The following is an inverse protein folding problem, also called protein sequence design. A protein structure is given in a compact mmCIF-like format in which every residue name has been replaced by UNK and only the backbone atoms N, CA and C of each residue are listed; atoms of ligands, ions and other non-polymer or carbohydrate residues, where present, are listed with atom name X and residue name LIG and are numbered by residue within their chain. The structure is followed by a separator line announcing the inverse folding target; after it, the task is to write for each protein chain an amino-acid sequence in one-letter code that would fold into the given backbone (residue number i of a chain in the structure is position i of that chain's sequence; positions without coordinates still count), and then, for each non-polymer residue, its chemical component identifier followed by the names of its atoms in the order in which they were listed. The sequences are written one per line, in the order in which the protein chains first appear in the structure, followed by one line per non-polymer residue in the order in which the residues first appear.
data_IF_178706923268
#
_entry.id   IF_178706923268
#
_cell.length_a   1.000
_cell.length_b   1.000
_cell.length_c   1.000
_cell.angle_alpha   90.00
_cell.angle_beta   90.00
_cell.angle_gamma   90.00
#
_symmetry.space_group_name_H-M   'P 1'
#
loop_
_entity.id
_entity.type
_entity.pdbx_description
1 polymer ?
#
# COMPACT_ATOMS: atom_id res chain seq x y z
N UNK A 1 -40.25 -86.26 -42.24
CA UNK A 1 -40.34 -87.02 -41.55
C UNK A 1 -38.28 -86.59 -41.44
N UNK A 2 -38.24 -85.82 -39.99
CA UNK A 2 -36.44 -85.54 -39.59
C UNK A 2 -36.17 -85.88 -38.11
N UNK A 3 -34.91 -86.48 -38.69
CA UNK A 3 -34.06 -87.61 -37.60
C UNK A 3 -33.45 -86.26 -36.85
N UNK A 4 -33.97 -86.02 -35.30
CA UNK A 4 -33.08 -85.11 -34.77
C UNK A 4 -32.20 -86.39 -34.32
N UNK A 5 -30.95 -86.32 -34.06
CA UNK A 5 -29.98 -87.00 -33.05
C UNK A 5 -29.93 -86.56 -31.75
N UNK A 6 -30.43 -87.21 -30.53
CA UNK A 6 -29.84 -87.18 -29.32
C UNK A 6 -28.44 -86.84 -28.83
N UNK A 7 -28.48 -85.59 -28.97
CA UNK A 7 -26.80 -84.67 -28.47
C UNK A 7 -26.47 -84.96 -27.25
N UNK A 8 -25.55 -85.67 -26.67
CA UNK A 8 -24.66 -85.94 -25.20
C UNK A 8 -24.53 -84.61 -24.65
N UNK A 9 -24.96 -84.23 -23.34
CA UNK A 9 -24.63 -83.00 -22.34
C UNK A 9 -22.87 -82.60 -23.11
N UNK A 10 -22.47 -81.43 -23.22
CA UNK A 10 -21.13 -81.08 -23.89
C UNK A 10 -20.24 -80.40 -22.42
N UNK A 11 -21.05 -80.83 -21.54
CA UNK A 11 -20.31 -80.34 -20.03
C UNK A 11 -19.63 -81.59 -18.95
N UNK A 12 -18.70 -81.36 -18.97
CA UNK A 12 -17.84 -82.42 -18.71
C UNK A 12 -17.47 -81.74 -17.18
N UNK A 13 -18.07 -81.51 -16.36
CA UNK A 13 -17.63 -81.13 -14.90
C UNK A 13 -16.14 -82.30 -14.57
N UNK A 14 -14.85 -81.41 -15.26
CA UNK A 14 -13.90 -81.60 -14.89
C UNK A 14 -13.62 -81.75 -12.94
N UNK A 15 -13.77 -82.05 -12.54
CA UNK A 15 -13.38 -82.39 -10.88
C UNK A 15 -11.65 -81.61 -10.89
N UNK A 16 -11.26 -80.41 -11.03
CA UNK A 16 -10.26 -79.89 -10.71
C UNK A 16 -9.46 -80.45 -9.22
N UNK A 17 -8.53 -81.26 -9.07
CA UNK A 17 -8.20 -81.36 -8.09
C UNK A 17 -7.18 -80.44 -7.24
N UNK A 18 -7.97 -79.49 -6.34
CA UNK A 18 -7.22 -78.24 -6.00
C UNK A 18 -5.26 -79.02 -5.36
N UNK A 19 -4.76 -77.94 -5.95
CA UNK A 19 -3.17 -78.64 -5.42
C UNK A 19 -2.91 -78.48 -3.64
N UNK A 20 -3.07 -79.04 -3.18
CA UNK A 20 -2.83 -78.98 -1.81
C UNK A 20 -1.63 -78.27 -1.27
N UNK A 21 -0.76 -78.20 -2.09
CA UNK A 21 0.28 -76.73 -1.88
C UNK A 21 -0.48 -75.12 -2.31
N UNK A 22 -1.10 -75.08 -2.90
CA UNK A 22 -2.09 -73.88 -3.09
C UNK A 22 -2.90 -73.64 -2.18
N UNK A 23 -3.73 -74.47 -1.32
CA UNK A 23 -4.17 -74.38 -1.05
C UNK A 23 -3.53 -74.16 0.42
N UNK A 24 -2.20 -74.81 0.97
CA UNK A 24 -1.77 -74.47 2.26
C UNK A 24 -1.04 -73.18 2.12
N UNK A 25 -0.78 -72.81 0.72
CA UNK A 25 0.24 -70.86 0.98
C UNK A 25 -1.28 -70.51 1.13
N UNK A 26 -2.03 -70.29 0.49
CA UNK A 26 -3.28 -69.40 0.72
C UNK A 26 -3.88 -69.17 2.29
N UNK A 27 -3.51 -70.33 2.84
CA UNK A 27 -4.40 -70.77 4.41
C UNK A 27 -3.38 -69.87 4.91
N UNK A 28 -1.59 -70.26 5.02
CA UNK A 28 -0.88 -69.40 5.38
C UNK A 28 -0.71 -67.92 5.17
N UNK A 29 -0.98 -67.35 4.34
CA UNK A 29 -1.54 -66.20 3.78
C UNK A 29 -2.71 -65.45 4.47
N UNK A 30 -3.73 -65.99 4.72
CA UNK A 30 -4.36 -65.64 5.52
C UNK A 30 -4.55 -65.48 6.90
N UNK A 31 -4.01 -66.58 7.36
CA UNK A 31 -3.44 -66.57 8.46
C UNK A 31 -2.03 -65.47 9.39
N UNK A 32 -1.38 -64.83 8.09
CA UNK A 32 -0.73 -64.36 8.29
C UNK A 32 -1.51 -62.59 8.15
N UNK A 33 -2.14 -62.21 7.27
CA UNK A 33 -3.13 -61.59 7.39
C UNK A 33 -4.06 -61.20 8.60
N UNK A 34 -4.67 -61.93 8.96
CA UNK A 34 -5.43 -62.45 10.42
C UNK A 34 -4.52 -61.46 11.55
N UNK A 35 -3.40 -62.06 11.15
CA UNK A 35 -2.50 -61.87 12.59
C UNK A 35 -1.97 -60.19 12.42
N UNK A 36 -1.62 -59.64 11.44
CA UNK A 36 -1.23 -58.43 10.78
C UNK A 36 -2.49 -57.54 11.32
N UNK A 37 -3.76 -58.33 10.69
CA UNK A 37 -5.26 -56.81 11.27
C UNK A 37 -5.31 -57.18 12.57
N UNK A 38 -4.99 -58.02 13.22
CA UNK A 38 -4.46 -58.17 14.72
C UNK A 38 -4.09 -57.14 15.04
N UNK A 39 -2.65 -57.26 14.68
CA UNK A 39 -1.32 -56.57 15.40
C UNK A 39 -1.84 -55.22 15.05
N UNK A 40 -2.66 -54.49 14.17
CA UNK A 40 -3.22 -53.03 13.63
C UNK A 40 -4.11 -53.00 14.76
N UNK A 41 -5.45 -53.85 14.79
CA UNK A 41 -6.21 -53.64 15.26
C UNK A 41 -6.35 -53.32 17.29
N UNK A 42 -4.87 -53.91 17.99
CA UNK A 42 -4.88 -53.49 19.05
C UNK A 42 -3.53 -53.09 19.18
N UNK A 43 -2.58 -52.11 18.06
CA UNK A 43 -2.32 -51.19 18.28
C UNK A 43 -0.64 -51.49 18.50
N UNK A 44 -0.58 -52.70 18.52
CA UNK A 44 0.77 -53.38 18.47
C UNK A 44 1.77 -52.99 17.24
N UNK A 45 0.96 -52.44 15.96
CA UNK A 45 1.75 -52.72 14.95
C UNK A 45 0.96 -51.36 14.09
N UNK A 46 2.44 -50.47 13.89
CA UNK A 46 1.37 -48.99 13.49
C UNK A 46 1.48 -49.11 11.91
N UNK A 47 0.13 -48.54 11.25
CA UNK A 47 -0.43 -48.55 9.96
C UNK A 47 0.95 -47.99 8.89
N UNK A 48 1.21 -48.51 8.20
CA UNK A 48 2.16 -47.85 7.59
C UNK A 48 1.54 -46.63 6.77
N UNK A 49 0.21 -47.05 6.84
CA UNK A 49 -1.34 -46.07 5.69
C UNK A 49 -1.84 -44.85 6.94
N UNK A 50 -1.52 -45.04 8.45
CA UNK A 50 -1.97 -44.33 8.88
C UNK A 50 -1.07 -43.05 8.41
N UNK A 51 -2.29 -41.58 8.34
CA UNK A 51 -1.30 -39.96 7.80
C UNK A 51 -0.53 -40.30 9.08
N UNK A 52 0.92 -40.03 8.53
CA UNK A 52 1.62 -39.21 9.49
C UNK A 52 0.80 -37.74 10.48
N UNK A 53 0.61 -37.56 12.01
CA UNK A 53 0.09 -36.13 11.87
C UNK A 53 0.79 -35.24 11.40
N UNK A 54 0.08 -34.54 10.41
CA UNK A 54 0.80 -33.26 10.29
C UNK A 54 1.02 -32.83 11.24
N UNK A 55 2.80 -32.11 11.35
CA UNK A 55 2.72 -31.36 13.03
C UNK A 55 2.00 -30.25 12.58
N UNK A 56 1.46 -30.19 14.13
CA UNK A 56 0.82 -28.91 13.92
C UNK A 56 1.73 -27.76 13.97
N UNK A 57 1.40 -26.47 13.10
CA UNK A 57 2.09 -25.17 12.57
C UNK A 57 2.26 -24.66 14.40
N UNK A 58 3.69 -24.64 14.95
CA UNK A 58 4.00 -23.76 15.51
C UNK A 58 4.27 -22.15 15.59
N UNK A 59 3.77 -21.48 16.53
CA UNK A 59 3.97 -19.52 16.22
C UNK A 59 5.36 -19.33 15.23
N UNK A 60 5.97 -20.31 15.36
CA UNK A 60 7.57 -19.83 14.85
C UNK A 60 7.60 -20.06 13.76
N UNK A 61 6.54 -21.16 12.82
CA UNK A 61 6.43 -21.14 11.81
C UNK A 61 6.05 -20.28 10.47
N UNK A 62 4.51 -19.79 11.22
CA UNK A 62 4.02 -18.28 10.67
C UNK A 62 4.55 -16.91 11.12
N UNK A 63 5.66 -17.08 11.88
CA UNK A 63 6.59 -15.71 12.15
C UNK A 63 7.30 -15.70 10.81
N UNK A 64 8.31 -16.94 10.37
CA UNK A 64 9.18 -17.10 9.57
C UNK A 64 8.29 -17.37 8.31
N UNK A 65 7.29 -17.36 7.64
CA UNK A 65 6.07 -17.36 6.87
C UNK A 65 6.24 -15.65 6.65
N UNK A 66 5.75 -15.05 7.57
CA UNK A 66 5.31 -13.55 7.80
C UNK A 66 6.80 -12.71 7.21
N UNK A 67 7.95 -13.30 7.80
CA UNK A 67 8.95 -12.65 7.41
C UNK A 67 9.38 -12.80 6.07
N UNK A 68 9.40 -14.00 5.86
CA UNK A 68 9.46 -14.44 4.09
C UNK A 68 8.55 -13.47 3.44
N UNK A 69 7.35 -13.52 3.39
CA UNK A 69 5.95 -12.43 2.52
C UNK A 69 6.57 -10.96 2.75
N UNK A 70 6.77 -10.90 3.92
CA UNK A 70 7.50 -9.14 4.30
C UNK A 70 8.52 -8.48 3.35
N UNK A 71 9.36 -9.74 3.24
CA UNK A 71 10.78 -9.25 2.24
C UNK A 71 10.42 -9.43 1.01
N UNK A 72 9.37 -10.36 0.48
CA UNK A 72 8.49 -10.56 -0.74
C UNK A 72 7.82 -9.13 -1.08
N UNK A 73 7.65 -8.16 0.12
CA UNK A 73 6.45 -6.95 -0.09
C UNK A 73 5.19 -7.32 -0.05
N UNK A 74 4.66 -8.68 0.52
CA UNK A 74 3.62 -8.96 0.21
C UNK A 74 2.93 -8.71 1.63
N UNK A 75 2.98 -7.04 2.12
CA UNK A 75 2.24 -6.99 3.47
C UNK A 75 1.07 -7.58 4.09
N UNK A 76 0.18 -7.58 3.35
CA UNK A 76 -1.35 -8.48 3.13
C UNK A 76 -0.40 -9.78 4.17
N UNK A 77 0.13 -10.67 3.14
CA UNK A 77 -0.12 -11.84 3.24
C UNK A 77 1.03 -11.87 4.49
N UNK A 78 1.68 -11.08 5.04
CA UNK A 78 2.86 -10.87 6.18
C UNK A 78 1.38 -10.99 7.31
N UNK A 79 0.88 -10.20 7.25
CA UNK A 79 0.11 -9.24 8.43
C UNK A 79 -1.16 -10.69 8.86
N UNK A 80 -1.17 -11.26 7.69
CA UNK A 80 -2.19 -12.74 7.86
C UNK A 80 -1.49 -13.67 8.55
N UNK A 81 -0.05 -13.99 8.30
CA UNK A 81 1.03 -15.24 9.09
C UNK A 81 1.08 -14.68 10.38
N UNK A 82 1.39 -13.27 10.85
CA UNK A 82 1.40 -13.27 12.14
C UNK A 82 0.26 -13.31 12.85
N UNK A 83 -0.59 -12.68 12.29
CA UNK A 83 -2.16 -12.70 13.40
C UNK A 83 -2.25 -14.46 13.58
N UNK A 84 -2.07 -15.08 12.29
CA UNK A 84 -2.21 -16.90 12.98
C UNK A 84 -0.73 -17.39 13.70
N UNK A 85 0.36 -16.47 13.90
CA UNK A 85 0.93 -16.50 15.00
C UNK A 85 0.82 -16.72 16.40
N UNK A 86 0.00 -15.32 16.26
CA UNK A 86 -1.05 -14.51 17.68
C UNK A 86 -1.82 -15.77 17.85
N UNK A 87 -2.31 -16.02 17.55
CA UNK A 87 -3.86 -16.49 17.62
C UNK A 87 -3.39 -18.09 18.31
N UNK A 88 -1.80 -18.53 17.98
CA UNK A 88 -1.40 -19.72 19.06
C UNK A 88 -0.78 -19.03 20.49
N UNK A 89 -0.45 -18.09 20.19
CA UNK A 89 0.75 -17.47 20.91
C UNK A 89 0.07 -16.14 21.80
N UNK A 90 -1.46 -15.95 21.98
CA UNK A 90 -1.90 -14.23 22.17
C UNK A 90 -1.05 -13.36 23.36
N UNK A 91 -0.15 -13.88 24.28
CA UNK A 91 0.31 -12.94 24.67
C UNK A 91 1.43 -12.84 24.98
N UNK A 92 2.24 -13.06 23.60
CA UNK A 92 3.42 -12.60 23.07
C UNK A 92 3.60 -10.97 22.93
N UNK A 93 4.07 -10.39 23.33
CA UNK A 93 4.28 -8.88 23.16
C UNK A 93 4.94 -8.57 21.81
N UNK A 94 6.06 -9.28 21.18
CA UNK A 94 6.86 -9.20 20.09
C UNK A 94 6.25 -8.75 19.31
N UNK A 95 5.44 -10.14 18.78
CA UNK A 95 4.65 -10.79 17.75
C UNK A 95 3.57 -9.49 17.94
N UNK A 96 2.56 -8.72 18.28
CA UNK A 96 1.87 -7.82 18.28
C UNK A 96 2.45 -6.48 18.29
N UNK A 97 3.51 -6.34 18.45
CA UNK A 97 4.43 -5.19 18.50
C UNK A 97 4.78 -5.10 16.41
N UNK A 98 5.82 -6.38 16.40
CA UNK A 98 5.65 -6.88 14.72
C UNK A 98 4.21 -6.58 13.49
N UNK A 99 3.34 -6.91 14.16
CA UNK A 99 2.11 -6.74 13.70
C UNK A 99 1.78 -5.76 13.70
N UNK A 100 1.99 -4.22 14.92
CA UNK A 100 1.86 -3.32 14.48
C UNK A 100 2.32 -2.31 13.61
N UNK A 101 3.69 -3.02 13.11
CA UNK A 101 4.80 -2.35 12.25
C UNK A 101 4.24 -2.73 11.21
N UNK A 102 3.80 -3.48 10.66
CA UNK A 102 3.48 -4.30 9.19
C UNK A 102 1.82 -3.39 9.00
N UNK A 103 1.39 -3.74 9.79
CA UNK A 103 0.14 -2.73 9.82
C UNK A 103 -0.12 -1.39 9.21
N UNK A 104 1.20 -0.54 10.15
CA UNK A 104 1.27 0.67 9.49
C UNK A 104 1.65 0.97 8.23
N UNK A 105 2.68 0.05 7.77
CA UNK A 105 3.52 0.12 6.64
C UNK A 105 2.08 -0.70 5.26
N UNK A 106 1.41 -1.32 5.94
CA UNK A 106 0.25 -1.51 5.03
C UNK A 106 -0.67 -0.81 4.47
N UNK A 107 -0.78 0.34 5.11
CA UNK A 107 -1.43 2.02 5.30
C UNK A 107 -0.91 2.60 3.85
N UNK A 108 0.76 2.71 3.35
CA UNK A 108 1.16 3.11 2.45
C UNK A 108 0.90 2.35 1.05
N UNK A 109 -0.09 1.38 1.07
CA UNK A 109 -0.87 0.37 -0.13
C UNK A 109 -2.35 1.20 -0.16
N UNK A 110 -2.19 1.69 0.31
CA UNK A 110 -3.69 2.39 0.61
C UNK A 110 -4.41 3.71 -0.04
N UNK A 111 -5.30 4.00 -0.79
CA UNK A 111 -5.43 5.08 -1.67
C UNK A 111 -6.51 6.09 -0.83
N UNK A 112 -7.71 5.50 0.03
CA UNK A 112 -8.22 6.77 0.86
C UNK A 112 -8.20 6.93 1.80
N UNK A 113 -7.87 8.10 1.99
CA UNK A 113 -8.25 7.98 3.89
C UNK A 113 -8.48 7.20 4.48
N UNK A 114 -10.14 7.41 4.17
CA UNK A 114 -10.58 6.74 5.44
C UNK A 114 -9.90 5.02 5.57
N UNK A 115 -9.28 4.26 4.53
CA UNK A 115 -8.94 2.96 4.59
C UNK A 115 -7.04 3.03 5.39
N UNK A 116 -6.87 4.47 5.37
CA UNK A 116 -5.37 5.06 5.75
C UNK A 116 -5.51 4.82 6.98
N UNK A 117 -6.70 5.77 8.02
CA UNK A 117 -6.75 5.74 8.91
C UNK A 117 -7.24 4.58 9.68
N UNK A 118 -8.28 3.35 9.08
CA UNK A 118 -8.42 2.94 9.61
C UNK A 118 -7.36 1.30 10.05
N UNK A 119 -6.44 1.41 9.30
CA UNK A 119 -5.34 0.73 9.35
C UNK A 119 -4.30 1.24 9.97
N UNK A 120 -3.84 2.09 10.68
CA UNK A 120 -3.42 3.14 11.74
C UNK A 120 -3.83 2.85 12.74
N UNK A 121 -5.18 3.01 12.40
CA UNK A 121 -6.04 2.70 14.31
C UNK A 121 -5.66 1.90 14.56
N UNK A 122 -5.56 0.35 13.72
CA UNK A 122 -5.56 -0.82 13.79
C UNK A 122 -4.23 -1.46 14.14
N UNK A 123 -3.00 -0.60 13.67
CA UNK A 123 -1.85 -0.59 14.39
C UNK A 123 -1.86 0.63 15.64
N UNK A 124 -2.02 1.22 16.09
CA UNK A 124 -2.30 1.55 17.22
C UNK A 124 -2.37 0.26 18.31
N UNK A 125 -4.19 0.19 17.82
CA UNK A 125 -4.91 -1.08 18.80
C UNK A 125 -4.11 -2.48 18.97
N UNK A 126 -2.84 -2.69 18.42
CA UNK A 126 -2.03 -3.84 18.39
C UNK A 126 -1.06 -3.79 19.10
N UNK A 127 -0.11 -2.15 19.19
CA UNK A 127 0.96 -1.54 19.85
C UNK A 127 0.61 -1.51 20.83
N UNK A 128 -1.07 -1.14 21.40
CA UNK A 128 -1.44 -0.87 22.79
C UNK A 128 -1.61 -1.89 23.74
N UNK A 129 -2.32 -3.10 22.79
CA UNK A 129 -2.21 -4.85 23.56
C UNK A 129 -0.74 -5.07 23.84
N UNK A 130 0.35 -4.68 22.88
CA UNK A 130 2.37 -4.95 23.21
C UNK A 130 2.28 -4.34 24.15
N UNK A 131 1.95 -3.10 24.61
CA UNK A 131 2.23 -2.10 25.52
C UNK A 131 1.94 -2.96 27.04
N UNK A 132 0.75 -3.42 27.01
CA UNK A 132 0.02 -4.19 28.30
C UNK A 132 0.72 -5.40 28.53
N UNK A 133 1.34 -5.78 27.64
CA UNK A 133 2.11 -7.13 27.85
C UNK A 133 3.39 -6.69 28.88
N UNK A 134 4.12 -5.51 27.78
CA UNK A 134 5.55 -6.02 28.17
C UNK A 134 5.78 -4.24 28.25
N UNK A 135 5.19 -3.79 29.27
CA UNK A 135 4.97 -2.56 29.44
C UNK A 135 6.86 -1.32 29.82
N UNK A 136 7.96 -2.33 30.08
CA UNK A 136 9.55 -2.24 30.02
C UNK A 136 10.23 -2.56 28.94
N UNK A 137 9.53 -3.04 28.26
CA UNK A 137 10.48 -3.59 26.99
C UNK A 137 10.86 -2.29 26.00
N UNK A 138 11.78 -2.28 25.71
CA UNK A 138 12.86 -1.43 25.28
C UNK A 138 12.20 -1.24 23.16
N UNK A 139 11.81 -2.49 22.62
CA UNK A 139 11.35 -2.62 21.13
C UNK A 139 9.88 -2.28 21.28
N UNK A 140 9.24 -2.90 21.99
CA UNK A 140 7.46 -2.60 21.98
C UNK A 140 7.56 -1.11 21.70
N UNK A 141 8.27 -0.70 23.01
CA UNK A 141 7.78 0.81 22.95
C UNK A 141 8.75 1.88 21.72
N UNK A 142 9.66 1.09 21.31
CA UNK A 142 9.95 2.23 20.33
C UNK A 142 8.99 1.69 18.84
N UNK A 143 8.26 0.31 18.99
CA UNK A 143 7.25 0.25 17.84
C UNK A 143 5.97 1.43 18.41
N UNK A 144 5.82 1.09 19.68
CA UNK A 144 4.63 1.99 19.91
C UNK A 144 4.71 3.21 19.37
N UNK A 145 5.91 4.39 19.47
CA UNK A 145 6.66 5.46 19.18
C UNK A 145 6.23 5.62 17.63
N UNK A 146 6.82 4.38 17.03
CA UNK A 146 6.40 4.63 15.55
C UNK A 146 4.87 4.30 15.16
N UNK A 147 4.34 3.58 15.78
CA UNK A 147 2.74 3.54 15.27
C UNK A 147 2.35 4.80 15.49
N UNK A 148 2.43 5.36 16.64
CA UNK A 148 1.98 6.81 17.07
C UNK A 148 1.93 7.87 16.65
N UNK A 149 3.79 8.06 15.76
CA UNK A 149 4.10 8.84 15.45
C UNK A 149 3.31 9.42 13.98
N UNK A 150 3.28 7.58 13.28
CA UNK A 150 2.28 7.74 11.82
C UNK A 150 1.01 7.78 12.18
N UNK A 151 0.22 7.29 13.32
CA UNK A 151 -1.35 8.26 13.32
C UNK A 151 -1.09 9.39 13.78
N UNK A 152 -0.39 10.21 13.80
CA UNK A 152 -0.27 11.65 13.87
C UNK A 152 -0.25 12.19 12.34
N UNK A 153 -0.60 11.78 11.23
CA UNK A 153 -0.49 12.30 9.83
C UNK A 153 -1.40 13.94 10.01
N UNK A 154 -1.33 14.95 10.05
CA UNK A 154 -1.94 16.16 10.14
C UNK A 154 -2.77 16.50 9.06
N UNK A 155 -3.26 15.66 7.51
CA UNK A 155 -3.92 15.59 6.82
C UNK A 155 -5.13 14.55 7.11
N UNK A 156 -4.90 13.35 8.18
CA UNK A 156 -6.38 12.48 8.40
C UNK A 156 -6.36 12.67 9.96
N UNK A 157 -6.24 13.62 10.65
CA UNK A 157 -6.34 13.90 12.18
C UNK A 157 -6.30 14.76 12.14
N UNK A 158 -7.39 15.74 13.02
CA UNK A 158 -7.07 17.02 14.22
C UNK A 158 -6.19 17.52 14.49
N UNK A 159 -5.76 18.61 14.63
CA UNK A 159 -4.42 19.58 15.37
C UNK A 159 -4.17 18.90 16.82
N UNK A 160 -5.25 18.79 17.51
CA UNK A 160 -5.46 18.37 18.62
C UNK A 160 -5.02 16.91 19.19
N UNK A 161 -5.73 16.31 18.47
CA UNK A 161 -5.48 14.47 18.03
C UNK A 161 -4.54 14.76 18.06
N UNK A 162 -3.62 14.83 16.77
CA UNK A 162 -1.87 15.39 16.27
C UNK A 162 -1.26 15.10 17.09
N UNK A 163 -1.27 16.35 18.06
CA UNK A 163 -0.51 16.70 19.03
C UNK A 163 -0.18 15.77 20.10
N UNK A 164 -1.49 15.52 20.61
CA UNK A 164 -1.53 14.37 21.48
C UNK A 164 -1.07 12.54 21.04
N UNK A 165 -1.11 12.76 20.44
CA UNK A 165 -0.32 11.55 19.23
C UNK A 165 1.13 11.41 19.16
N UNK A 166 1.80 12.58 19.01
CA UNK A 166 3.23 13.34 19.06
C UNK A 166 3.48 13.02 20.40
N UNK A 167 2.99 13.86 21.36
CA UNK A 167 3.50 13.23 22.90
C UNK A 167 3.00 12.39 23.27
N UNK A 168 2.62 11.12 23.20
CA UNK A 168 2.90 9.93 23.29
C UNK A 168 3.70 9.16 22.67
N UNK A 169 4.24 9.44 21.48
CA UNK A 169 4.87 8.97 20.57
C UNK A 169 6.18 9.32 21.15
N UNK A 170 6.86 10.51 21.60
CA UNK A 170 7.63 11.13 22.39
C UNK A 170 8.03 10.33 23.92
N UNK A 171 6.97 10.18 24.73
CA UNK A 171 7.10 9.68 25.68
C UNK A 171 7.09 8.20 25.89
N UNK A 172 7.15 7.58 24.81
CA UNK A 172 6.89 6.07 24.56
C UNK A 172 8.82 6.02 23.88
N UNK A 173 8.97 6.75 22.81
CA UNK A 173 10.67 6.22 22.67
C UNK A 173 11.53 6.69 23.61
N UNK A 174 11.26 8.09 24.29
CA UNK A 174 12.22 8.17 25.36
C UNK A 174 12.38 7.42 26.49
N UNK A 175 11.34 6.55 26.71
CA UNK A 175 11.29 5.41 27.94
C UNK A 175 11.82 4.23 27.11
N UNK A 176 11.99 4.36 26.18
CA UNK A 176 12.65 2.91 25.21
C UNK A 176 13.98 3.49 25.10
N UNK A 177 14.46 4.45 24.82
CA UNK A 177 15.88 4.87 25.06
C UNK A 177 16.54 4.83 26.54
N UNK A 178 15.77 5.35 27.82
CA UNK A 178 15.73 5.36 28.66
C UNK A 178 16.19 3.98 29.48
N UNK A 179 15.16 2.56 28.78
CA UNK A 179 16.04 1.28 28.85
C UNK A 179 17.14 0.80 28.02
N UNK A 180 17.23 0.93 27.22
CA UNK A 180 18.08 0.65 26.39
C UNK A 180 18.84 1.38 25.09
N UNK A 181 19.64 2.23 25.51
CA UNK A 181 20.58 3.37 25.37
C UNK A 181 20.66 3.44 23.48
N UNK A 182 20.83 1.66 23.29
CA UNK A 182 21.61 1.30 22.13
C UNK A 182 20.71 0.62 21.26
N UNK A 183 19.33 0.81 21.67
CA UNK A 183 18.06 0.40 20.78
C UNK A 183 18.13 1.54 19.16
N UNK A 184 18.35 0.61 18.52
CA UNK A 184 19.06 1.49 17.35
C UNK A 184 17.34 1.82 16.63
N UNK A 185 15.84 0.88 17.07
CA UNK A 185 15.19 1.44 16.11
C UNK A 185 14.44 2.81 17.17
N UNK A 186 14.31 2.74 18.66
CA UNK A 186 13.84 3.82 19.31
C UNK A 186 14.75 4.38 19.11
N UNK A 187 15.87 4.74 18.87
CA UNK A 187 16.83 5.83 18.21
C UNK A 187 16.44 6.50 17.18
N UNK A 188 16.40 5.34 15.52
CA UNK A 188 15.57 6.06 14.69
C UNK A 188 14.09 6.55 15.03
N UNK A 189 13.33 6.02 15.20
CA UNK A 189 12.17 6.17 15.55
C UNK A 189 12.10 7.86 16.36
N UNK A 190 13.01 8.23 17.10
CA UNK A 190 13.05 9.26 17.68
C UNK A 190 13.69 10.29 16.95
N UNK A 191 14.38 9.82 15.60
CA UNK A 191 14.95 10.92 14.57
C UNK A 191 13.25 11.50 13.73
N UNK A 192 12.88 10.09 13.28
CA UNK A 192 11.38 10.80 12.66
C UNK A 192 10.54 11.57 13.58
N UNK A 193 10.26 11.27 14.33
CA UNK A 193 9.56 12.23 15.80
C UNK A 193 9.84 13.54 15.48
N UNK A 194 11.11 13.88 15.85
CA UNK A 194 12.19 15.28 15.62
C UNK A 194 11.97 15.59 14.48
N UNK A 195 12.26 15.22 13.38
CA UNK A 195 11.52 15.23 12.03
C UNK A 195 10.05 16.26 11.73
N UNK A 196 9.20 15.23 12.19
CA UNK A 196 7.69 15.31 12.09
C UNK A 196 7.28 17.11 13.16
N UNK A 197 8.41 17.07 14.01
CA UNK A 197 8.26 18.60 14.96
C UNK A 197 9.15 19.83 14.20
N UNK A 198 9.71 19.27 13.01
CA UNK A 198 10.62 20.46 12.44
C UNK A 198 11.68 20.70 13.63
N UNK A 199 12.31 19.73 14.10
CA UNK A 199 13.47 19.63 14.91
C UNK A 199 14.72 19.10 14.01
N UNK A 200 15.00 19.29 12.78
CA UNK A 200 15.66 18.14 12.15
C UNK A 200 16.93 18.33 12.21
N UNK A 201 17.42 19.18 13.11
CA UNK A 201 19.32 19.15 13.25
C UNK A 201 19.13 17.92 14.31
N UNK A 202 18.64 18.25 15.52
CA UNK A 202 18.60 16.98 16.20
C UNK A 202 18.16 15.76 16.15
N UNK A 203 17.29 15.73 15.19
CA UNK A 203 16.51 14.39 14.24
C UNK A 203 18.18 14.07 13.50
N UNK A 204 19.41 14.43 12.65
CA UNK A 204 20.06 14.40 12.51
C UNK A 204 21.52 13.96 13.44
N UNK A 205 21.70 14.24 14.69
CA UNK A 205 22.16 13.49 15.87
C UNK A 205 21.65 12.65 16.13
N UNK A 206 20.31 12.82 16.21
CA UNK A 206 19.91 11.10 17.07
C UNK A 206 19.87 9.81 15.59
N UNK A 207 19.81 9.94 14.44
CA UNK A 207 19.73 9.13 13.51
C UNK A 207 21.11 8.47 12.88
N UNK A 208 22.33 9.63 13.59
CA UNK A 208 23.84 9.24 13.76
C UNK A 208 24.02 7.92 14.58
N UNK A 209 22.99 8.50 15.90
CA UNK A 209 23.21 7.37 17.16
C UNK A 209 22.63 6.02 16.42
N UNK A 210 21.89 5.73 15.98
CA UNK A 210 20.77 4.19 15.56
C UNK A 210 21.87 3.76 14.42
N UNK A 211 22.48 4.44 13.57
CA UNK A 211 23.55 4.01 12.92
C UNK A 211 24.58 3.57 13.40
N UNK A 212 25.33 4.12 14.29
CA UNK A 212 26.27 3.61 14.93
C UNK A 212 25.99 2.50 16.05
N UNK A 213 24.75 2.59 16.62
CA UNK A 213 24.44 1.10 17.25
C UNK A 213 23.61 -0.16 16.33
N UNK A 214 22.85 -0.26 15.18
CA UNK A 214 22.93 -1.18 14.36
C UNK A 214 22.23 -0.60 13.11
N UNK A 215 23.18 -0.50 12.00
CA UNK A 215 22.47 -0.26 10.35
C UNK A 215 21.86 -1.53 9.85
N UNK A 216 21.48 -2.54 10.57
CA UNK A 216 21.22 -3.60 9.44
C UNK A 216 19.98 -3.30 9.36
N UNK A 217 18.72 -2.34 10.09
CA UNK A 217 17.63 -2.37 9.96
C UNK A 217 17.65 -1.34 8.67
N UNK A 218 16.37 -1.83 8.02
CA UNK A 218 15.61 -1.40 6.69
C UNK A 218 15.15 0.32 7.62
N UNK A 219 14.38 0.12 8.53
CA UNK A 219 14.03 1.25 9.19
C UNK A 219 15.14 2.43 9.52
N UNK A 220 16.12 1.87 10.00
CA UNK A 220 17.38 3.35 10.39
C UNK A 220 17.69 3.58 9.08
N UNK A 221 17.91 3.12 8.05
CA UNK A 221 18.21 3.69 6.71
C UNK A 221 17.25 4.21 5.76
N UNK A 222 15.78 4.20 6.00
CA UNK A 222 14.78 5.03 5.67
C UNK A 222 14.94 6.15 6.58
N UNK A 223 14.96 6.25 7.86
CA UNK A 223 14.59 7.56 8.96
C UNK A 223 15.92 8.57 8.54
N UNK A 224 16.59 7.70 8.10
CA UNK A 224 17.94 8.72 7.78
C UNK A 224 17.88 9.43 6.49
N UNK A 225 17.33 8.61 5.62
CA UNK A 225 17.00 9.42 4.34
C UNK A 225 15.58 10.44 4.37
N UNK A 226 15.03 10.14 5.14
CA UNK A 226 13.77 11.03 5.91
C UNK A 226 14.93 12.68 6.42
N UNK A 227 15.53 12.46 7.22
CA UNK A 227 16.11 13.22 7.53
C UNK A 227 16.73 14.15 6.61
N UNK A 228 17.63 13.12 5.52
CA UNK A 228 18.41 14.25 4.80
C UNK A 228 17.72 14.74 4.06
N UNK A 229 16.31 14.29 3.38
CA UNK A 229 15.21 14.56 2.41
C UNK A 229 14.77 16.00 3.17
N UNK A 230 14.73 16.09 4.18
CA UNK A 230 14.05 16.77 5.45
C UNK A 230 15.04 18.32 5.58
N UNK A 231 16.38 17.98 5.18
CA UNK A 231 17.64 18.65 4.99
C UNK A 231 17.36 19.40 4.09
N UNK A 232 16.77 18.60 2.94
CA UNK A 232 17.19 19.04 1.33
C UNK A 232 18.49 18.46 0.73
N UNK A 233 19.16 17.40 1.51
CA UNK A 233 20.18 17.09 1.35
C UNK A 233 19.75 15.60 0.49
N UNK A 234 18.79 15.68 -0.60
CA UNK A 234 18.26 14.73 -1.91
C UNK A 234 19.81 13.82 -2.46
N UNK A 235 21.13 14.17 -1.77
CA UNK A 235 22.10 13.18 -2.85
C UNK A 235 22.19 12.29 -2.11
N UNK A 236 22.72 12.53 -0.23
CA UNK A 236 22.48 11.88 1.02
C UNK A 236 21.58 10.88 1.13
N UNK A 237 20.17 11.46 1.23
CA UNK A 237 18.70 10.41 1.22
C UNK A 237 18.75 9.86 -0.39
N UNK A 238 19.40 9.72 -1.27
CA UNK A 238 19.36 8.54 -2.59
C UNK A 238 20.34 7.64 -1.78
N UNK A 239 21.17 7.84 -1.29
CA UNK A 239 22.06 6.66 -0.62
C UNK A 239 21.56 5.88 0.55
N UNK A 240 20.46 6.73 1.12
CA UNK A 240 20.19 5.78 2.02
C UNK A 240 19.25 5.31 1.67
N UNK A 241 17.86 5.47 0.75
CA UNK A 241 17.25 5.33 0.38
C UNK A 241 17.68 3.36 -0.39
N UNK A 242 18.59 3.66 -1.02
CA UNK A 242 19.16 2.48 -1.87
C UNK A 242 19.64 1.46 -0.78
N UNK A 243 19.80 1.96 0.50
CA UNK A 243 20.47 0.99 1.50
C UNK A 243 19.03 0.31 1.91
N UNK A 244 18.12 1.29 2.46
CA UNK A 244 16.61 0.50 2.78
C UNK A 244 16.22 -0.29 2.04
N UNK A 245 16.12 -0.17 0.37
CA UNK A 245 15.53 -1.52 -0.91
C UNK A 245 17.32 -1.83 -0.42
N UNK A 246 18.06 -2.37 -0.81
CA UNK A 246 19.20 -3.25 -0.05
C UNK A 246 18.62 -4.18 0.87
N UNK A 247 17.85 -3.82 2.14
CA UNK A 247 17.75 -4.28 3.02
C UNK A 247 15.72 -4.79 3.02
N UNK A 248 15.14 -4.36 2.19
CA UNK A 248 13.99 -4.71 1.78
C UNK A 248 13.14 -4.57 0.10
N UNK A 249 14.03 -5.04 -0.81
CA UNK A 249 13.83 -4.78 -1.91
C UNK A 249 12.60 -4.80 -2.64
N UNK A 250 11.46 -5.49 -1.94
CA UNK A 250 10.00 -5.25 -2.98
C UNK A 250 8.68 -4.52 -1.86
N UNK A 251 9.80 -3.35 -1.06
CA UNK A 251 8.32 -2.37 -0.77
C UNK A 251 8.69 -1.65 -1.28
N UNK A 252 7.02 -0.89 -1.75
CA UNK A 252 7.07 -0.34 -2.99
C UNK A 252 6.84 1.03 -2.42
N UNK A 253 7.00 1.53 -1.31
CA UNK A 253 6.89 2.57 -1.20
C UNK A 253 8.48 2.87 -1.05
N UNK A 254 9.76 2.06 -0.82
CA UNK A 254 11.10 3.09 -1.05
C UNK A 254 11.63 3.25 -2.18
N UNK A 255 10.82 2.38 -2.95
CA UNK A 255 10.84 3.35 -4.26
C UNK A 255 10.48 4.21 -5.04
N UNK A 256 9.03 4.62 -4.45
CA UNK A 256 8.28 5.63 -4.74
C UNK A 256 8.99 6.88 -4.48
N UNK A 257 9.90 6.91 -2.75
CA UNK A 257 10.29 7.77 -1.72
C UNK A 257 12.30 7.93 -3.01
N UNK A 258 12.61 6.70 -3.12
CA UNK A 258 14.17 7.26 -3.97
C UNK A 258 13.15 7.66 -5.30
N UNK A 259 12.50 7.48 -5.96
CA UNK A 259 12.21 8.39 -7.40
C UNK A 259 11.64 9.88 -7.17
N UNK A 260 11.07 10.19 -5.88
CA UNK A 260 11.39 11.67 -5.63
C UNK A 260 12.02 12.25 -5.58
N UNK A 261 13.11 11.19 -5.00
CA UNK A 261 14.61 12.23 -4.58
C UNK A 261 15.16 12.84 -5.89
N UNK A 262 15.19 12.22 -6.82
CA UNK A 262 15.64 11.85 -8.38
C UNK A 262 15.10 13.02 -9.08
N UNK A 263 13.98 12.54 -8.68
CA UNK A 263 13.03 13.84 -9.28
C UNK A 263 13.44 15.36 -9.24
N UNK A 264 13.34 15.35 -7.18
CA UNK A 264 13.84 16.92 -7.46
C UNK A 264 15.24 17.22 -7.62
N UNK A 265 16.06 16.39 -7.56
CA UNK A 265 17.28 16.46 -8.58
C UNK A 265 17.68 16.67 -9.88
N UNK A 266 16.46 16.43 -10.67
CA UNK A 266 16.01 16.46 -12.13
C UNK A 266 16.33 15.31 -12.54
N UNK A 267 16.83 14.19 -11.72
CA UNK A 267 17.29 13.30 -12.72
C UNK A 267 16.16 12.08 -13.03
N UNK A 268 15.29 12.79 -14.33
CA UNK A 268 14.09 12.30 -14.73
C UNK A 268 14.33 10.58 -14.52
N UNK A 269 15.44 10.22 -15.36
CA UNK A 269 15.43 8.78 -15.68
C UNK A 269 15.55 8.04 -14.82
N UNK A 270 16.19 8.35 -14.07
CA UNK A 270 16.46 7.40 -12.54
C UNK A 270 15.11 7.25 -11.69
N UNK A 271 14.61 8.72 -11.54
CA UNK A 271 13.08 8.89 -11.07
C UNK A 271 12.04 7.77 -11.86
N UNK A 272 12.38 7.82 -13.24
CA UNK A 272 11.26 6.88 -14.20
C UNK A 272 11.68 5.49 -13.82
N UNK A 273 12.69 5.23 -13.89
CA UNK A 273 13.16 3.60 -13.16
C UNK A 273 13.08 3.42 -11.84
N UNK A 274 12.38 4.24 -10.71
CA UNK A 274 12.80 3.76 -9.62
C UNK A 274 10.81 3.63 -9.13
N UNK A 275 10.55 4.75 -10.43
CA UNK A 275 8.91 4.55 -10.10
C UNK A 275 8.18 3.24 -10.91
N UNK A 276 9.00 3.02 -11.92
CA UNK A 276 8.25 1.72 -12.77
C UNK A 276 8.72 0.38 -12.00
N UNK A 277 9.32 0.35 -11.06
CA UNK A 277 10.04 -0.59 -10.09
C UNK A 277 8.79 -0.82 -9.37
N UNK A 278 8.56 0.68 -8.62
CA UNK A 278 7.56 0.20 -7.85
C UNK A 278 5.98 -0.06 -8.55
N UNK A 279 5.65 -0.12 -9.87
CA UNK A 279 4.68 -0.36 -10.21
C UNK A 279 4.78 -1.89 -11.23
N UNK A 280 6.02 -2.65 -11.10
CA UNK A 280 6.31 -3.68 -11.00
C UNK A 280 5.97 -5.04 -9.89
N UNK A 281 6.71 -4.29 -8.78
CA UNK A 281 6.01 -4.68 -7.49
C UNK A 281 4.69 -5.19 -6.73
N UNK A 282 4.33 -4.15 -7.80
CA UNK A 282 2.69 -4.04 -7.15
C UNK A 282 1.73 -4.72 -8.66
N UNK A 283 2.29 -4.99 -9.54
CA UNK A 283 2.01 -6.21 -10.44
C UNK A 283 1.88 -7.45 -10.17
N UNK A 284 2.87 -7.67 -9.69
CA UNK A 284 3.82 -9.05 -9.38
C UNK A 284 2.43 -9.50 -8.37
N UNK A 285 2.55 -8.10 -6.70
CA UNK A 285 1.49 -8.88 -6.09
C UNK A 285 0.18 -8.55 -6.08
N UNK A 286 -0.69 -8.10 -7.36
CA UNK A 286 -1.85 -8.22 -7.62
C UNK A 286 -2.51 -6.74 -7.49
N UNK A 287 -1.82 -6.06 -6.69
CA UNK A 287 -2.04 -4.50 -6.16
C UNK A 287 -2.30 -3.38 -7.24
N UNK A 288 -3.40 -2.97 -7.17
CA UNK A 288 -3.92 -1.47 -7.98
C UNK A 288 -3.77 -0.46 -7.29
N UNK A 289 -3.05 0.02 -7.55
CA UNK A 289 -2.27 1.13 -7.06
C UNK A 289 -1.56 2.67 -7.79
N UNK A 290 -2.23 3.47 -7.82
CA UNK A 290 -2.48 4.96 -8.63
C UNK A 290 -0.99 5.50 -8.15
N UNK A 291 -0.76 5.51 -6.86
CA UNK A 291 0.42 6.34 -6.83
C UNK A 291 1.51 6.30 -7.64
N UNK A 292 2.46 4.91 -8.12
CA UNK A 292 3.21 5.08 -9.04
C UNK A 292 3.37 5.70 -10.20
N UNK A 293 1.81 5.35 -10.87
CA UNK A 293 1.32 5.95 -12.23
C UNK A 293 1.41 7.57 -12.42
N UNK A 294 0.40 8.08 -11.00
CA UNK A 294 1.02 9.66 -10.63
C UNK A 294 2.78 9.88 -10.78
N UNK A 295 3.34 9.37 -9.76
CA UNK A 295 4.23 9.88 -9.61
C UNK A 295 5.38 9.98 -11.21
N UNK A 296 4.93 8.83 -12.09
CA UNK A 296 5.63 8.88 -13.43
C UNK A 296 4.72 10.17 -14.42
N UNK A 297 3.52 10.30 -14.36
CA UNK A 297 2.89 11.08 -15.44
C UNK A 297 3.45 12.93 -14.25
N UNK A 298 3.94 12.65 -13.55
CA UNK A 298 4.33 14.40 -12.93
C UNK A 298 5.70 14.77 -13.20
N UNK A 299 6.35 13.33 -13.56
CA UNK A 299 7.72 13.60 -14.18
C UNK A 299 7.66 13.77 -15.55
N UNK A 300 7.18 12.94 -15.81
CA UNK A 300 6.91 13.33 -17.70
C UNK A 300 6.60 14.53 -18.36
N UNK A 301 5.46 15.14 -17.04
CA UNK A 301 5.34 16.15 -17.66
C UNK A 301 6.08 17.73 -16.90
N UNK A 302 6.98 17.18 -16.39
CA UNK A 302 7.92 18.05 -15.67
C UNK A 302 8.95 18.21 -16.63
N UNK A 303 9.09 17.13 -17.81
CA UNK A 303 9.81 17.11 -19.05
C UNK A 303 9.12 17.60 -20.49
N UNK A 304 7.88 17.72 -20.16
CA UNK A 304 7.46 18.35 -20.87
C UNK A 304 7.00 17.30 -22.27
N UNK A 305 6.41 16.03 -21.61
CA UNK A 305 6.17 14.46 -22.56
C UNK A 305 5.22 14.47 -21.71
N UNK A 306 3.92 15.00 -22.81
CA UNK A 306 2.86 15.32 -21.96
C UNK A 306 2.15 14.33 -22.63
N UNK A 307 2.05 13.30 -23.71
CA UNK A 307 1.25 12.35 -24.40
C UNK A 307 2.28 11.35 -23.38
N UNK A 308 3.05 11.20 -22.91
CA UNK A 308 3.05 9.98 -22.32
C UNK A 308 2.87 10.48 -20.44
N UNK A 309 2.41 11.56 -20.02
CA UNK A 309 2.21 12.07 -19.03
C UNK A 309 0.18 11.52 -18.77
N UNK A 310 -0.18 11.78 -20.00
CA UNK A 310 -1.37 12.02 -20.22
C UNK A 310 -1.70 10.37 -20.32
N UNK A 311 -0.94 9.35 -20.59
CA UNK A 311 -1.29 8.29 -20.72
C UNK A 311 -1.22 7.40 -19.09
N UNK A 312 -0.17 7.84 -18.39
CA UNK A 312 -0.26 7.68 -16.94
C UNK A 312 -0.99 8.05 -15.97
N UNK A 313 -1.72 9.23 -16.03
CA UNK A 313 -2.53 9.70 -15.39
C UNK A 313 -3.93 9.05 -15.57
N UNK A 314 -3.79 8.59 -17.16
CA UNK A 314 -5.25 7.79 -17.38
C UNK A 314 -5.24 6.25 -16.81
N UNK A 315 -3.94 5.81 -16.53
CA UNK A 315 -3.82 4.40 -16.08
C UNK A 315 -4.26 4.40 -14.08
N UNK A 316 -4.00 5.97 -13.67
CA UNK A 316 -4.48 5.88 -12.36
C UNK A 316 -5.54 6.24 -12.21
N UNK A 317 -6.15 6.61 -12.95
CA UNK A 317 -7.45 6.73 -13.09
C UNK A 317 -8.61 5.92 -13.25
N UNK A 318 -8.27 4.99 -13.94
CA UNK A 318 -8.46 3.56 -14.30
C UNK A 318 -8.56 2.75 -12.66
N UNK A 319 -7.63 2.84 -11.71
CA UNK A 319 -7.41 2.24 -10.25
C UNK A 319 -7.94 3.06 -9.51
N UNK A 320 -8.06 3.90 -9.68
CA UNK A 320 -9.26 4.98 -8.62
C UNK A 320 -9.97 6.16 -9.38
N UNK A 321 -10.81 5.83 -10.11
CA UNK A 321 -12.13 6.66 -10.61
C UNK A 321 -12.69 7.63 -10.08
N UNK A 322 -12.75 7.67 -9.03
CA UNK A 322 -13.82 8.32 -7.96
C UNK A 322 -12.90 9.53 -7.26
N UNK A 323 -11.50 9.20 -7.44
CA UNK A 323 -10.53 10.67 -6.63
C UNK A 323 -10.57 11.72 -7.68
N UNK A 324 -11.00 12.77 -6.91
CA UNK A 324 -11.10 14.32 -7.77
C UNK A 324 -9.58 14.68 -7.88
N UNK A 325 -8.43 14.26 -6.64
CA UNK A 325 -7.25 14.66 -7.06
C UNK A 325 -6.63 14.44 -8.28
N UNK A 326 -6.97 13.04 -8.65
CA UNK A 326 -6.50 12.52 -10.16
C UNK A 326 -6.99 13.18 -11.08
N UNK A 327 -8.21 13.62 -10.99
CA UNK A 327 -8.61 14.56 -12.12
C UNK A 327 -8.39 16.16 -12.05
N UNK A 328 -7.70 16.38 -11.11
CA UNK A 328 -6.82 17.60 -10.64
C UNK A 328 -5.51 17.43 -11.49
N UNK A 329 -5.20 16.39 -11.23
CA UNK A 329 -3.84 16.08 -11.56
C UNK A 329 -3.48 15.51 -13.41
N UNK A 330 -4.51 15.49 -13.86
CA UNK A 330 -5.21 15.49 -15.28
C UNK A 330 -5.23 16.46 -15.79
N UNK A 331 -5.92 17.75 -15.30
CA UNK A 331 -6.35 19.07 -15.19
C UNK A 331 -5.03 19.55 -15.04
N UNK A 332 -3.83 20.02 -14.88
CA UNK A 332 -2.58 20.57 -14.82
C UNK A 332 -1.76 19.57 -16.30
N UNK A 333 -1.90 18.43 -16.41
CA UNK A 333 -1.23 18.15 -17.20
C UNK A 333 -1.59 18.29 -19.00
N UNK A 334 -3.11 18.54 -18.84
CA UNK A 334 -3.79 19.05 -20.29
C UNK A 334 -3.09 20.76 -19.85
N UNK A 335 -3.59 21.29 -18.84
CA UNK A 335 -2.98 22.72 -18.61
C UNK A 335 -1.87 22.91 -19.40
N UNK A 336 -0.84 22.35 -18.85
CA UNK A 336 0.71 22.43 -19.40
C UNK A 336 1.01 21.75 -20.96
N UNK A 337 0.05 21.22 -21.26
CA UNK A 337 -0.37 20.58 -22.75
C UNK A 337 -0.76 21.61 -23.54
N UNK A 338 -1.43 22.76 -23.20
CA UNK A 338 -2.16 23.72 -24.14
C UNK A 338 -3.37 23.11 -24.34
N UNK A 339 -3.62 21.88 -24.00
CA UNK A 339 -5.04 21.15 -24.14
C UNK A 339 -5.99 22.11 -23.03
N UNK A 340 -6.43 23.10 -23.51
CA UNK A 340 -7.32 24.09 -22.83
C UNK A 340 -8.56 23.37 -22.36
N UNK A 341 -9.26 22.68 -23.43
CA UNK A 341 -10.57 21.81 -23.62
C UNK A 341 -10.85 20.89 -22.82
N UNK A 342 -9.53 19.79 -22.62
CA UNK A 342 -9.58 18.66 -21.51
C UNK A 342 -9.33 19.68 -20.67
N UNK A 343 -8.38 20.61 -20.06
CA UNK A 343 -7.98 20.73 -19.06
C UNK A 343 -9.48 20.91 -18.29
N UNK A 344 -10.38 21.82 -18.74
CA UNK A 344 -11.43 22.66 -18.37
C UNK A 344 -12.22 21.47 -17.72
N UNK A 345 -12.16 20.32 -18.44
CA UNK A 345 -13.28 19.32 -18.22
C UNK A 345 -12.51 18.24 -17.14
N UNK A 346 -11.49 18.11 -16.75
CA UNK A 346 -11.08 17.40 -15.68
C UNK A 346 -10.87 18.38 -14.64
N UNK A 347 -10.47 19.57 -14.26
CA UNK A 347 -10.80 20.85 -13.41
C UNK A 347 -11.94 20.82 -13.29
N UNK A 348 -12.65 20.62 -14.01
CA UNK A 348 -14.61 20.68 -13.58
C UNK A 348 -15.05 19.41 -12.54
N UNK A 349 -14.46 18.74 -13.21
CA UNK A 349 -14.37 16.99 -12.25
C UNK A 349 -14.12 17.12 -11.01
N UNK A 350 -12.47 17.77 -10.65
CA UNK A 350 -11.77 17.54 -9.84
C UNK A 350 -12.51 18.77 -8.75
N UNK A 351 -12.81 20.05 -9.16
CA UNK A 351 -13.01 20.92 -7.81
C UNK A 351 -14.31 20.96 -8.14
N UNK A 352 -15.73 21.08 -9.14
CA UNK A 352 -17.21 20.80 -8.85
C UNK A 352 -17.76 19.21 -8.56
N UNK A 353 -16.75 18.34 -9.18
CA UNK A 353 -17.66 17.02 -9.33
C UNK A 353 -17.87 16.94 -10.54
N UNK A 354 -18.58 15.27 -11.12
CA UNK A 354 -19.03 15.26 -12.02
C UNK A 354 -19.70 13.81 -12.29
N UNK A 355 -20.81 13.89 -12.75
CA UNK A 355 -21.51 12.66 -13.24
C UNK A 355 -20.70 11.64 -13.68
N UNK A 356 -21.37 10.37 -13.87
CA UNK A 356 -20.94 9.04 -14.35
C UNK A 356 -20.15 9.25 -15.70
N UNK A 357 -20.96 9.78 -16.96
CA UNK A 357 -20.50 10.22 -18.36
C UNK A 357 -19.25 11.07 -18.70
N UNK A 358 -19.29 12.06 -17.95
CA UNK A 358 -18.66 13.16 -17.96
C UNK A 358 -17.31 12.43 -17.05
N UNK A 359 -16.91 11.61 -16.43
CA UNK A 359 -16.42 11.12 -15.70
C UNK A 359 -15.79 9.35 -16.48
N UNK A 360 -16.72 8.91 -17.18
CA UNK A 360 -16.73 7.99 -17.94
C UNK A 360 -14.83 8.58 -19.47
N UNK A 361 -16.04 9.85 -19.64
CA UNK A 361 -15.70 10.32 -21.04
C UNK A 361 -14.11 10.90 -20.58
N UNK A 362 -13.29 11.56 -19.73
CA UNK A 362 -12.50 11.76 -19.37
C UNK A 362 -11.43 10.70 -19.15
N UNK A 363 -11.70 9.37 -18.91
CA UNK A 363 -10.99 8.20 -18.47
C UNK A 363 -11.11 7.64 -19.53
N UNK A 364 -11.69 7.89 -20.84
CA UNK A 364 -11.80 6.61 -22.26
C UNK A 364 -12.41 5.35 -21.53
N UNK A 365 -13.72 5.46 -20.80
CA UNK A 365 -13.74 4.04 -20.44
C UNK A 365 -14.92 3.52 -21.24
N UNK A 366 -15.34 2.16 -21.19
CA UNK A 366 -16.23 1.88 -21.80
C UNK A 366 -17.87 1.58 -21.14
N UNK A 367 -18.76 2.24 -21.49
CA UNK A 367 -19.74 2.75 -20.24
C UNK A 367 -20.86 1.03 -20.62
N UNK A 368 -20.34 -0.05 -21.64
CA UNK A 368 -20.79 -1.15 -21.29
C UNK A 368 -20.47 -2.17 -20.38
N UNK A 369 -19.31 -2.01 -20.01
CA UNK A 369 -18.20 -2.84 -19.44
C UNK A 369 -17.98 -2.26 -17.99
N UNK A 370 -17.41 -0.83 -17.90
CA UNK A 370 -17.29 -0.40 -16.95
C UNK A 370 -18.53 0.27 -15.79
N UNK A 371 -17.98 0.21 -14.46
CA UNK A 371 -19.15 0.89 -13.66
C UNK A 371 -19.18 2.09 -13.29
N UNK A 372 -20.44 2.56 -13.95
CA UNK A 372 -20.79 4.11 -13.84
C UNK A 372 -20.16 4.99 -12.45
N UNK A 373 -19.39 5.95 -12.46
CA UNK A 373 -18.62 6.63 -11.51
C UNK A 373 -18.55 8.05 -11.30
N UNK A 374 -19.39 8.29 -10.27
CA UNK A 374 -19.91 9.54 -10.18
C UNK A 374 -18.43 10.45 -9.43
N UNK A 375 -18.12 11.56 -9.56
CA UNK A 375 -16.46 12.06 -8.84
C UNK A 375 -17.72 13.45 -7.86
N UNK A 376 -17.10 13.43 -6.50
CA UNK A 376 -17.44 14.36 -5.59
C UNK A 376 -16.28 15.29 -6.11
N UNK A 377 -16.21 16.77 -5.87
CA UNK A 377 -15.75 17.81 -6.34
C UNK A 377 -14.89 17.66 -4.77
N UNK A 378 -13.61 18.52 -5.05
CA UNK A 378 -13.01 18.81 -3.89
C UNK A 378 -13.67 20.30 -3.08
N UNK A 379 -13.37 20.49 -1.76
CA UNK A 379 -13.42 21.52 -1.62
C UNK A 379 -12.04 22.63 -1.94
N UNK A 380 -12.25 23.67 -1.30
CA UNK A 380 -11.11 24.33 -1.73
C UNK A 380 -10.20 24.71 -0.15
N UNK A 381 -8.94 24.31 -0.46
CA UNK A 381 -8.25 24.05 0.63
C UNK A 381 -6.77 24.26 0.13
N UNK A 382 -5.39 24.27 0.82
CA UNK A 382 -4.68 24.85 0.77
C UNK A 382 -3.88 23.52 -0.29
N UNK A 383 -4.51 22.69 0.06
CA UNK A 383 -3.90 20.68 -1.21
C UNK A 383 -4.49 21.20 -2.64
N UNK A 384 -6.00 22.17 -2.97
CA UNK A 384 -6.70 22.09 -3.72
C UNK A 384 -6.56 23.16 -4.26
N UNK A 385 -5.80 24.06 -4.07
CA UNK A 385 -6.13 25.96 -4.45
C UNK A 385 -5.78 26.51 -5.72
N UNK A 386 -4.62 25.20 -6.29
CA UNK A 386 -4.13 25.22 -7.87
C UNK A 386 -4.82 24.87 -9.01
N UNK A 387 -5.95 23.84 -8.41
CA UNK A 387 -7.01 23.27 -9.41
C UNK A 387 -7.93 23.77 -9.49
N UNK A 388 -8.34 24.94 -8.43
CA UNK A 388 -9.17 26.10 -8.29
C UNK A 388 -8.64 27.35 -9.17
N UNK A 389 -7.57 27.36 -9.38
CA UNK A 389 -6.84 28.68 -9.43
C UNK A 389 -6.87 28.44 -11.35
N UNK A 390 -6.51 27.41 -11.79
CA UNK A 390 -6.03 26.63 -13.29
C UNK A 390 -7.65 27.00 -13.96
N UNK A 391 -8.07 26.14 -12.89
CA UNK A 391 -9.92 26.12 -13.67
C UNK A 391 -10.43 26.90 -14.13
N UNK A 392 -10.12 28.24 -12.84
CA UNK A 392 -10.67 29.71 -13.02
C UNK A 392 -9.79 30.13 -14.57
N UNK A 393 -8.68 30.55 -14.60
CA UNK A 393 -7.92 30.70 -15.67
C UNK A 393 -8.13 30.71 -17.18
N UNK A 394 -8.37 28.77 -16.74
CA UNK A 394 -9.13 28.32 -18.18
C UNK A 394 -10.40 28.59 -18.74
N UNK A 395 -11.16 28.79 -17.68
CA UNK A 395 -12.58 29.37 -18.04
C UNK A 395 -12.71 30.69 -18.67
N UNK A 396 -12.07 31.58 -18.20
CA UNK A 396 -11.96 33.29 -18.28
C UNK A 396 -11.28 32.92 -20.04
N UNK A 397 -9.73 32.24 -19.93
CA UNK A 397 -9.07 32.26 -21.66
C UNK A 397 -10.19 31.34 -22.69
N UNK A 398 -11.25 30.31 -22.24
CA UNK A 398 -12.05 29.88 -23.36
C UNK A 398 -13.17 30.38 -22.97
N UNK A 399 -13.91 31.63 -22.90
CA UNK A 399 -14.60 32.60 -22.81
C UNK A 399 -15.24 32.63 -24.61
N UNK A 400 -16.36 32.62 -24.20
CA UNK A 400 -16.84 32.68 -25.74
C UNK A 400 -18.61 33.60 -25.88
N UNK A 401 -18.95 34.22 -26.81
CA UNK A 401 -20.42 34.91 -26.10
C UNK A 401 -20.99 33.32 -27.00
N UNK A 402 -20.86 32.23 -27.44
CA UNK A 402 -21.60 31.31 -27.84
C UNK A 402 -21.59 29.91 -26.83
N UNK A 403 -20.05 29.91 -26.02
CA UNK A 403 -19.95 29.06 -24.56
C UNK A 403 -19.51 30.04 -23.15
N UNK A 404 -21.01 30.80 -22.84
CA UNK A 404 -19.90 31.90 -22.03
C UNK A 404 -19.66 31.19 -20.25
N UNK A 405 -18.24 30.95 -20.49
CA UNK A 405 -17.57 30.10 -18.87
C UNK A 405 -17.32 31.60 -17.95
N UNK A 406 -17.19 32.69 -18.24
CA UNK A 406 -16.95 33.39 -17.67
C UNK A 406 -18.06 33.52 -15.88
N UNK A 407 -18.83 33.67 -16.61
CA UNK A 407 -20.00 33.60 -15.16
C UNK A 407 -19.31 32.18 -14.03
N UNK A 408 -19.17 31.43 -14.42
CA UNK A 408 -18.44 30.09 -13.56
C UNK A 408 -17.08 30.74 -12.94
N UNK A 409 -16.11 31.08 -13.96
CA UNK A 409 -14.95 31.69 -13.65
C UNK A 409 -14.67 33.07 -12.37
N UNK A 410 -15.47 33.89 -12.70
CA UNK A 410 -16.24 35.09 -11.37
C UNK A 410 -16.42 34.04 -10.33
N UNK A 411 -17.50 33.00 -10.63
CA UNK A 411 -17.35 32.53 -9.05
C UNK A 411 -16.57 31.45 -7.63
N UNK A 412 -16.21 31.17 -8.96
CA UNK A 412 -14.28 30.85 -8.59
C UNK A 412 -13.34 32.03 -7.98
N UNK A 413 -13.38 32.73 -8.70
CA UNK A 413 -12.74 33.66 -8.49
C UNK A 413 -12.96 34.40 -7.48
N UNK A 414 -14.54 34.75 -6.79
CA UNK A 414 -14.88 35.11 -5.79
C UNK A 414 -14.59 34.22 -4.20
N UNK A 415 -14.64 32.82 -4.50
CA UNK A 415 -14.73 32.12 -3.56
C UNK A 415 -13.39 31.80 -3.21
N UNK A 416 -12.39 31.89 -4.37
CA UNK A 416 -10.86 31.92 -3.96
C UNK A 416 -10.79 33.31 -3.01
N UNK A 417 -10.80 34.68 -3.28
CA UNK A 417 -10.88 35.39 -2.48
C UNK A 417 -11.28 35.85 -1.28
N UNK A 418 -12.19 35.03 -0.63
CA UNK A 418 -12.98 34.47 0.07
C UNK A 418 -12.15 33.80 1.40
N UNK A 419 -11.85 32.80 1.02
CA UNK A 419 -10.75 31.63 1.31
C UNK A 419 -9.19 31.80 2.08
N UNK A 420 -9.03 32.50 0.70
CA UNK A 420 -7.05 32.92 0.51
C UNK A 420 -7.12 34.69 0.30
N UNK A 421 -7.57 35.44 1.39
CA UNK A 421 -7.48 37.04 0.87
C UNK A 421 -5.67 37.39 0.80
N UNK A 422 -5.22 36.50 1.80
CA UNK A 422 -3.64 37.08 2.17
C UNK A 422 -2.60 36.78 1.25
N UNK A 423 -3.62 35.60 0.44
CA UNK A 423 -2.41 34.45 -0.72
C UNK A 423 -2.06 35.83 -1.77
N UNK A 424 -1.15 36.75 -1.72
CA UNK A 424 -0.37 37.69 -3.00
C UNK A 424 -0.18 37.31 -4.27
N UNK A 425 0.41 35.92 -4.40
CA UNK A 425 0.61 35.36 -5.87
C UNK A 425 -0.95 35.07 -6.24
N UNK A 426 -1.58 34.34 -5.47
CA UNK A 426 -2.53 33.42 -6.17
C UNK A 426 -4.23 34.97 -6.38
N UNK A 427 -4.04 35.90 -5.60
CA UNK A 427 -4.83 36.76 -5.80
C UNK A 427 -4.19 37.91 -7.05
N UNK A 428 -3.20 38.05 -7.20
CA UNK A 428 -2.61 38.65 -8.58
C UNK A 428 -3.61 37.62 -9.68
N UNK A 429 -2.69 35.84 -9.60
CA UNK A 429 -3.51 35.21 -11.01
C UNK A 429 -4.87 35.48 -10.75
N UNK A 430 -5.65 35.50 -9.64
CA UNK A 430 -7.44 35.65 -9.61
C UNK A 430 -7.55 36.82 -10.35
N UNK A 431 -6.88 38.09 -10.28
CA UNK A 431 -7.16 39.23 -10.74
C UNK A 431 -6.93 39.50 -12.23
N UNK A 432 -5.72 38.48 -13.00
CA UNK A 432 -5.75 39.00 -14.31
C UNK A 432 -6.53 38.00 -14.83
N UNK A 433 -7.23 36.68 -14.08
CA UNK A 433 -8.70 36.16 -14.93
C UNK A 433 -9.82 36.83 -14.55
N UNK A 434 -10.56 37.65 -14.06
CA UNK A 434 -11.32 38.45 -13.50
C UNK A 434 -10.97 40.00 -15.02
N UNK A 435 -9.86 40.20 -14.90
CA UNK A 435 -10.18 41.25 -16.20
C UNK A 435 -9.99 40.73 -17.29
N UNK A 436 -9.83 39.41 -17.49
CA UNK A 436 -10.35 38.68 -18.78
C UNK A 436 -11.62 38.81 -18.61
N UNK A 437 -12.58 38.31 -18.09
CA UNK A 437 -13.81 38.33 -18.13
C UNK A 437 -14.62 39.70 -17.76
N UNK A 438 -14.20 40.56 -17.10
CA UNK A 438 -14.68 42.22 -17.34
C UNK A 438 -14.42 42.56 -18.70
N UNK A 439 -13.32 42.73 -19.73
CA UNK A 439 -14.00 42.73 -21.13
C UNK A 439 -15.24 42.06 -22.00
N UNK A 440 -15.26 41.15 -21.35
CA UNK A 440 -16.51 41.18 -21.85
C UNK A 440 -18.29 41.01 -20.91
N UNK A 441 -17.88 41.95 -19.91
CA UNK A 441 -18.64 42.62 -19.42
C UNK A 441 -18.86 41.34 -17.79
N UNK A 442 -18.43 40.92 -17.58
CA UNK A 442 -19.22 39.90 -16.51
C UNK A 442 -18.14 40.64 -15.03
#
# INVERSE_FOLDING_TARGET
MYYVPEGKPLFRRQHRRSNPYRVFFLLTLIIGALFVYRGLATGEVVSPFEPTPTPTRVPASFVLQGQTLFEAGDLTGAIAAYQQAIALDPDNASLLAELARLQAYSSTLLTTDAQVLAALRQAKEYADQAIELAPDDSMVLAIKAFVYNWNANGSLVSEEERLALLSEAEQAVTRAIDLDSRNALALAYSAEILVDQQQVLDAEDRIRLALEADDSYMDVHRVNAYVQESLANYGEAIVEWQKAIELAPNLTFLHLRLGYNYRSLQMYDQALESFARAVEINKQLGIQDPVPYIAIAKTYAQQGEFFAASWNIQTALEYDPANPDLYGVAGDIFYRARNYESAMEAFHCAVRGCDADASCELRQCDQEVDLPVTVEGLPLTEGSKWYYLEYGQVLAALHRNASPTCPEAMDIFREFRRTFPDDELAISIVSAGEAICERFGY
#
